data_IF_586181454836
#
_entry.id   IF_586181454836
#
_cell.length_a   1.000
_cell.length_b   1.000
_cell.length_c   1.000
_cell.angle_alpha   90.00
_cell.angle_beta   90.00
_cell.angle_gamma   90.00
#
_symmetry.space_group_name_H-M   'P 1'
#
loop_
_entity.id
_entity.type
_entity.pdbx_description
1 polymer ?
#
# COMPACT_ATOMS: atom_id res chain seq x y z
N UNK A 1 20.08 -41.04 -53.36
CA UNK A 1 19.12 -39.79 -53.18
C UNK A 1 18.39 -39.81 -51.84
N UNK A 2 17.84 -40.74 -51.05
CA UNK A 2 17.09 -40.90 -49.47
C UNK A 2 17.98 -40.23 -48.41
N UNK A 3 19.17 -41.03 -49.06
CA UNK A 3 20.15 -40.02 -47.52
C UNK A 3 20.04 -38.74 -47.91
N UNK A 4 20.33 -37.66 -48.76
CA UNK A 4 20.61 -36.19 -48.45
C UNK A 4 19.03 -35.99 -48.20
N UNK A 5 18.04 -36.23 -48.65
CA UNK A 5 16.70 -35.77 -47.89
C UNK A 5 16.64 -36.31 -46.40
N UNK A 6 16.88 -36.49 -45.78
CA UNK A 6 17.08 -37.28 -44.51
C UNK A 6 17.85 -35.94 -43.93
N UNK A 7 18.72 -35.55 -44.35
CA UNK A 7 19.96 -34.40 -43.47
C UNK A 7 19.42 -33.41 -43.54
N UNK A 8 18.76 -32.79 -44.47
CA UNK A 8 18.00 -31.83 -44.74
C UNK A 8 16.80 -31.77 -43.75
N UNK A 9 15.95 -32.54 -43.47
CA UNK A 9 14.77 -32.58 -42.37
C UNK A 9 15.09 -32.62 -40.88
N UNK A 10 16.42 -33.00 -40.77
CA UNK A 10 17.08 -33.07 -39.26
C UNK A 10 17.29 -31.87 -38.85
N UNK A 11 18.10 -30.87 -39.85
CA UNK A 11 18.59 -29.59 -39.72
C UNK A 11 17.63 -28.59 -40.01
N UNK A 12 16.18 -28.68 -40.28
CA UNK A 12 15.33 -28.05 -40.19
C UNK A 12 14.70 -27.89 -39.14
N UNK A 13 14.07 -29.33 -38.29
CA UNK A 13 13.62 -29.51 -37.06
C UNK A 13 14.36 -28.79 -36.16
N UNK A 14 15.84 -28.99 -36.04
CA UNK A 14 16.34 -28.58 -35.12
C UNK A 14 16.35 -26.77 -34.99
N UNK A 15 16.60 -26.04 -36.20
CA UNK A 15 16.58 -24.70 -36.42
C UNK A 15 15.14 -24.36 -35.56
N UNK A 16 14.17 -25.20 -36.06
CA UNK A 16 12.94 -24.41 -35.24
C UNK A 16 12.88 -24.31 -33.77
N UNK A 17 13.27 -25.33 -33.18
CA UNK A 17 13.32 -25.74 -31.93
C UNK A 17 14.30 -24.85 -31.02
N UNK A 18 14.86 -23.72 -31.49
CA UNK A 18 16.18 -23.07 -30.95
C UNK A 18 14.94 -21.56 -30.93
N UNK A 19 14.29 -21.58 -32.06
CA UNK A 19 13.26 -20.44 -32.00
C UNK A 19 11.83 -20.63 -30.99
N UNK A 20 12.02 -21.74 -30.06
CA UNK A 20 10.46 -22.40 -29.17
C UNK A 20 10.69 -21.62 -28.05
N UNK A 21 12.55 -21.04 -27.45
CA UNK A 21 12.93 -20.54 -26.37
C UNK A 21 12.90 -20.09 -25.98
N UNK A 22 12.26 -18.79 -27.07
CA UNK A 22 12.88 -17.07 -26.20
C UNK A 22 11.55 -16.62 -25.46
N UNK A 23 10.54 -17.32 -25.03
CA UNK A 23 9.48 -16.75 -23.89
C UNK A 23 10.52 -16.32 -22.97
N UNK A 24 10.80 -15.09 -22.89
CA UNK A 24 10.95 -14.26 -21.46
C UNK A 24 9.64 -14.64 -20.49
N UNK A 25 10.09 -15.34 -19.51
CA UNK A 25 9.45 -15.55 -18.76
C UNK A 25 9.52 -14.27 -17.67
N UNK A 26 8.44 -13.19 -17.78
CA UNK A 26 8.06 -12.23 -17.28
C UNK A 26 7.87 -12.51 -16.04
N UNK A 27 9.34 -13.20 -15.11
CA UNK A 27 8.36 -13.26 -13.45
C UNK A 27 9.01 -12.43 -12.65
N UNK A 28 7.13 -11.82 -13.10
CA UNK A 28 6.77 -10.65 -12.04
C UNK A 28 6.79 -10.74 -10.42
N UNK A 29 8.11 -10.89 -9.49
CA UNK A 29 8.64 -10.85 -8.60
C UNK A 29 7.70 -10.12 -7.75
N UNK A 30 6.67 -10.04 -6.97
CA UNK A 30 6.37 -9.93 -5.72
C UNK A 30 7.16 -9.36 -4.78
N UNK A 31 7.56 -8.41 -4.42
CA UNK A 31 8.05 -8.49 -3.11
C UNK A 31 7.72 -8.14 -1.76
N UNK A 32 7.50 -8.87 -0.77
CA UNK A 32 6.75 -8.62 0.62
C UNK A 32 7.30 -7.04 0.92
N UNK A 33 5.96 -6.14 1.60
CA UNK A 33 5.70 -5.10 2.26
C UNK A 33 5.33 -5.03 3.80
N UNK A 34 5.13 -3.96 4.48
CA UNK A 34 4.65 -3.99 5.93
C UNK A 34 4.38 -2.64 5.89
N UNK A 35 3.61 -2.49 6.78
CA UNK A 35 2.62 -1.08 7.24
C UNK A 35 3.16 -1.04 8.69
N UNK A 36 3.94 -0.28 9.18
CA UNK A 36 3.96 0.27 10.12
C UNK A 36 3.58 2.01 10.78
N UNK A 37 2.88 2.27 12.09
CA UNK A 37 2.78 3.45 12.36
C UNK A 37 3.96 4.09 13.49
N UNK A 38 4.55 4.80 13.63
CA UNK A 38 5.46 5.85 14.72
C UNK A 38 4.25 5.95 16.27
N UNK A 39 5.28 5.63 16.93
CA UNK A 39 4.27 5.95 18.46
C UNK A 39 2.61 7.42 17.95
N UNK A 40 1.72 6.71 18.51
CA UNK A 40 0.33 7.11 18.81
C UNK A 40 -0.18 7.31 20.11
N UNK A 41 -1.09 8.40 20.46
CA UNK A 41 -1.62 8.30 21.94
C UNK A 41 -2.49 7.10 21.96
N UNK A 42 -2.53 7.09 22.79
CA UNK A 42 -3.73 5.85 23.63
C UNK A 42 -5.22 6.66 23.66
N UNK A 43 -5.38 7.77 23.89
CA UNK A 43 -6.28 8.72 24.16
C UNK A 43 -6.18 9.99 23.22
N UNK A 44 -6.98 10.65 23.12
CA UNK A 44 -7.80 11.57 22.09
C UNK A 44 -9.01 12.20 22.53
N UNK A 45 -8.94 13.42 21.94
CA UNK A 45 -10.49 14.08 22.22
C UNK A 45 -11.78 14.50 20.79
N UNK A 46 -12.57 14.17 21.08
CA UNK A 46 -13.69 14.31 20.17
C UNK A 46 -13.47 15.74 19.20
N UNK A 47 -12.85 15.67 18.45
CA UNK A 47 -12.75 16.35 17.21
C UNK A 47 -11.07 16.96 17.37
N UNK A 48 -10.16 16.11 17.98
CA UNK A 48 -9.08 16.61 17.89
C UNK A 48 -8.24 15.91 16.51
N UNK A 49 -7.55 16.51 15.92
CA UNK A 49 -6.66 16.04 14.88
C UNK A 49 -5.23 15.56 15.20
N UNK A 50 -5.26 14.11 15.09
CA UNK A 50 -4.49 13.03 15.09
C UNK A 50 -3.03 12.62 13.92
N UNK A 51 -2.16 12.72 14.30
CA UNK A 51 -1.06 12.91 12.92
C UNK A 51 -1.16 11.08 13.53
N UNK A 52 -1.17 10.44 12.10
CA UNK A 52 -0.84 9.12 12.59
C UNK A 52 0.18 9.16 10.87
N UNK A 53 1.33 9.19 11.76
CA UNK A 53 2.90 8.86 10.77
C UNK A 53 3.05 7.37 10.72
N UNK A 54 3.22 7.35 9.10
CA UNK A 54 3.02 5.58 8.69
C UNK A 54 4.22 5.44 7.88
N UNK A 55 4.87 4.07 7.89
CA UNK A 55 6.05 4.03 7.21
C UNK A 55 5.62 2.62 6.49
N UNK A 56 5.81 2.62 4.81
CA UNK A 56 5.57 1.46 4.04
C UNK A 56 7.31 1.09 4.32
N UNK A 57 7.60 -0.03 4.61
CA UNK A 57 8.89 -1.07 4.19
C UNK A 57 8.86 -1.70 3.03
N UNK A 58 9.84 -1.81 2.05
CA UNK A 58 9.70 -2.80 0.93
C UNK A 58 11.06 -3.74 1.32
N UNK A 59 10.75 -4.73 1.11
CA UNK A 59 11.64 -5.91 1.40
C UNK A 59 12.62 -6.11 -0.10
N UNK A 60 12.29 -5.40 -1.40
CA UNK A 60 12.78 -5.41 -2.65
C UNK A 60 12.75 -4.02 -3.70
N UNK A 61 13.39 -3.26 -4.13
CA UNK A 61 12.83 -2.25 -5.32
C UNK A 61 12.73 -2.90 -6.53
N UNK A 62 11.12 -2.70 -6.93
CA UNK A 62 10.97 -3.36 -7.84
C UNK A 62 9.88 -1.86 -8.21
N UNK A 63 10.63 -1.57 -9.40
CA UNK A 63 10.06 -0.27 -9.77
C UNK A 63 8.72 -0.23 -10.54
N UNK A 64 8.01 -1.35 -10.57
CA UNK A 64 6.89 -1.42 -11.59
C UNK A 64 5.91 -1.34 -10.30
N UNK A 65 6.24 -1.74 -8.85
CA UNK A 65 5.06 -1.66 -8.37
C UNK A 65 4.79 -0.46 -7.25
N UNK A 66 3.49 -0.72 -7.85
CA UNK A 66 2.26 0.49 -7.54
C UNK A 66 1.60 0.33 -6.07
N UNK A 67 1.62 1.20 -4.93
CA UNK A 67 0.77 0.65 -3.43
C UNK A 67 -0.35 1.91 -3.75
N UNK A 68 -1.60 1.42 -3.06
CA UNK A 68 -2.62 1.67 -2.90
C UNK A 68 -2.92 1.83 -1.41
N UNK A 69 -3.36 2.90 -0.53
CA UNK A 69 -3.92 2.96 0.83
C UNK A 69 -5.07 3.09 0.96
N UNK A 70 -5.90 2.51 2.19
CA UNK A 70 -7.44 3.07 2.50
C UNK A 70 -7.65 2.81 3.57
N UNK A 71 -8.43 3.27 4.00
CA UNK A 71 -8.48 2.61 5.35
C UNK A 71 -10.39 2.29 5.58
N UNK A 72 -10.44 1.66 6.41
CA UNK A 72 -12.06 0.73 6.98
C UNK A 72 -12.01 1.47 8.70
N UNK A 73 -12.99 2.34 8.64
CA UNK A 73 -13.69 2.40 10.19
C UNK A 73 -14.09 1.31 10.81
N UNK A 74 -13.73 1.07 11.79
CA UNK A 74 -14.13 -0.74 12.32
C UNK A 74 -15.10 -0.08 13.58
N UNK A 75 -14.74 0.84 14.41
CA UNK A 75 -15.43 1.63 15.15
C UNK A 75 -15.42 3.31 15.61
N UNK A 76 -16.82 3.66 15.59
CA UNK A 76 -16.60 5.35 16.04
C UNK A 76 -17.13 5.99 14.48
N UNK A 77 -16.43 6.78 14.36
CA UNK A 77 -16.87 7.90 13.14
C UNK A 77 -15.79 8.72 12.83
N UNK A 78 -15.56 8.43 11.85
CA UNK A 78 -14.10 9.73 11.96
C UNK A 78 -13.49 10.74 10.26
N UNK A 79 -12.85 11.44 10.03
CA UNK A 79 -12.45 12.16 8.99
C UNK A 79 -11.07 11.76 8.83
N UNK A 80 -10.21 11.39 8.11
CA UNK A 80 -8.97 10.64 7.51
C UNK A 80 -8.68 11.09 6.55
N UNK A 81 -7.80 12.58 6.78
CA UNK A 81 -7.00 13.23 5.09
C UNK A 81 -5.54 12.68 5.51
N UNK A 82 -4.91 13.11 3.79
CA UNK A 82 -3.45 12.66 3.65
C UNK A 82 -2.63 14.51 4.42
N UNK A 83 -1.57 14.61 3.78
CA UNK A 83 -0.88 15.01 4.47
C UNK A 83 -0.63 16.64 4.00
N UNK A 84 -1.58 16.63 2.64
CA UNK A 84 -1.98 18.08 2.13
C UNK A 84 -3.27 18.41 2.23
N UNK A 85 -4.10 17.93 3.27
CA UNK A 85 -5.30 17.77 3.48
C UNK A 85 -6.43 17.12 2.18
N UNK A 86 -5.97 16.51 1.58
CA UNK A 86 -7.70 15.58 1.09
C UNK A 86 -7.97 14.71 1.60
N UNK A 87 -9.31 15.04 1.53
CA UNK A 87 -9.66 13.93 1.97
C UNK A 87 -10.02 12.32 1.84
N UNK A 88 -9.49 11.29 2.22
CA UNK A 88 -9.63 9.83 1.89
C UNK A 88 -10.82 9.29 2.10
N UNK A 89 -11.49 8.89 1.22
CA UNK A 89 -13.10 8.27 1.37
C UNK A 89 -12.70 6.48 2.35
N UNK A 90 -14.01 6.28 2.99
CA UNK A 90 -13.88 5.49 4.07
C UNK A 90 -14.33 3.89 3.15
N UNK A 91 -13.28 3.02 2.62
CA UNK A 91 -13.44 1.75 1.98
C UNK A 91 -12.74 1.87 0.45
N UNK A 92 -12.36 2.99 0.41
CA UNK A 92 -11.65 3.41 -1.32
C UNK A 92 -10.32 3.44 -1.17
N UNK A 93 -9.64 2.82 -2.37
CA UNK A 93 -8.22 2.87 -2.83
C UNK A 93 -7.73 3.97 -3.21
N UNK A 94 -6.59 4.33 -2.47
CA UNK A 94 -5.96 5.77 -3.13
C UNK A 94 -4.54 5.70 -3.34
N UNK A 95 -4.03 5.88 -5.00
CA UNK A 95 -2.60 5.71 -5.10
C UNK A 95 -1.98 6.63 -4.31
N UNK A 96 -1.34 5.76 -3.58
CA UNK A 96 -0.28 6.65 -2.87
C UNK A 96 0.81 7.73 -3.04
N UNK A 97 0.99 7.35 -4.77
CA UNK A 97 1.54 8.45 -5.55
C UNK A 97 1.10 9.72 -5.87
N UNK A 98 -0.67 10.12 -5.92
CA UNK A 98 -1.30 10.44 -6.05
C UNK A 98 -1.32 11.63 -4.22
N UNK A 99 -0.74 11.07 -3.74
CA UNK A 99 -1.09 11.67 -2.11
C UNK A 99 0.18 12.84 -2.24
N UNK A 100 0.01 13.76 -1.10
CA UNK A 100 0.84 14.56 -1.19
C UNK A 100 1.61 14.30 0.41
N UNK A 101 2.73 14.72 0.55
CA UNK A 101 3.70 14.48 1.78
C UNK A 101 4.20 13.70 2.29
N UNK A 102 4.97 12.69 0.95
CA UNK A 102 5.18 11.30 0.70
C UNK A 102 6.68 12.05 0.93
N UNK A 103 7.49 11.24 1.87
CA UNK A 103 9.19 11.17 1.62
C UNK A 103 9.21 9.67 0.57
N UNK A 104 10.14 10.17 -0.20
CA UNK A 104 10.29 8.89 -1.54
C UNK A 104 12.23 8.95 -1.09
N UNK A 105 12.63 9.96 -0.72
CA UNK A 105 14.05 9.47 -0.28
C UNK A 105 14.63 8.27 -0.60
N UNK A 106 14.19 7.62 0.31
CA UNK A 106 14.20 6.29 0.31
C UNK A 106 13.32 4.86 -0.64
N UNK A 107 13.81 4.66 -1.36
CA UNK A 107 13.11 3.53 -2.50
C UNK A 107 12.54 2.67 -1.71
N UNK A 108 13.22 1.59 -0.55
CA UNK A 108 12.57 0.85 0.45
C UNK A 108 11.71 1.30 1.65
N UNK A 109 11.97 2.51 1.53
CA UNK A 109 10.98 3.64 2.81
C UNK A 109 10.12 4.41 2.87
N UNK A 110 9.55 4.15 2.69
CA UNK A 110 8.04 5.52 1.96
C UNK A 110 7.58 5.95 3.27
N UNK A 111 7.82 7.35 4.29
CA UNK A 111 7.11 8.19 5.32
C UNK A 111 5.88 8.45 4.66
N UNK A 112 5.11 8.30 5.26
CA UNK A 112 3.41 9.43 4.99
C UNK A 112 2.93 9.73 6.18
N UNK A 113 2.04 10.84 6.09
CA UNK A 113 1.30 11.05 7.38
C UNK A 113 -0.20 11.01 6.81
N UNK A 114 -1.44 10.52 7.59
CA UNK A 114 -2.52 10.96 7.71
C UNK A 114 -3.01 11.61 8.72
N UNK A 115 -4.03 12.15 8.87
CA UNK A 115 -4.60 13.06 9.45
C UNK A 115 -6.04 12.34 10.21
N UNK A 116 -6.15 12.30 11.22
CA UNK A 116 -7.52 11.37 11.79
C UNK A 116 -7.93 11.84 12.84
N UNK A 117 -9.18 12.39 12.63
CA UNK A 117 -9.83 13.10 13.23
C UNK A 117 -11.56 12.51 13.84
N UNK A 118 -11.65 12.00 15.02
CA UNK A 118 -12.74 11.37 15.59
C UNK A 118 -13.96 12.47 15.16
N UNK A 119 -15.33 11.99 14.69
CA UNK A 119 -16.21 12.41 14.92
C UNK A 119 -17.14 12.39 16.22
N UNK A 120 -16.99 11.31 16.72
CA UNK A 120 -17.93 10.86 18.23
C UNK A 120 -16.92 11.00 19.17
N UNK A 121 -18.26 10.51 19.85
CA UNK A 121 -17.36 10.74 21.64
C UNK A 121 -17.09 8.96 22.31
N UNK A 122 -17.12 8.31 21.12
CA UNK A 122 -17.08 6.69 21.28
C UNK A 122 -15.21 6.33 20.78
N UNK A 123 -14.73 5.28 21.49
CA UNK A 123 -13.98 4.78 21.06
C UNK A 123 -14.04 4.42 19.33
N UNK A 124 -13.08 4.89 19.04
CA UNK A 124 -12.45 4.48 17.79
C UNK A 124 -11.48 3.08 17.55
N UNK A 125 -11.87 2.52 16.10
CA UNK A 125 -10.71 1.58 16.12
C UNK A 125 -10.87 2.08 14.38
N UNK A 126 -9.78 2.16 13.75
CA UNK A 126 -9.44 2.44 12.44
C UNK A 126 -8.40 1.12 11.46
N UNK A 127 -8.51 0.59 10.58
CA UNK A 127 -7.83 -0.50 9.84
C UNK A 127 -7.16 0.26 8.62
N UNK A 128 -5.96 0.74 8.31
CA UNK A 128 -5.21 1.42 7.52
C UNK A 128 -5.13 -0.30 6.46
N UNK A 129 -5.53 -0.13 5.00
CA UNK A 129 -4.72 -1.03 4.67
C UNK A 129 -3.97 -0.64 3.16
N UNK A 130 -3.00 -1.30 2.92
CA UNK A 130 -1.87 -0.82 1.64
C UNK A 130 -1.75 -2.14 0.62
N UNK A 131 -2.40 -2.08 -0.32
CA UNK A 131 -2.65 -2.63 -1.66
C UNK A 131 -1.39 -2.25 -2.58
N UNK A 132 -0.97 -3.85 -3.19
CA UNK A 132 0.28 -3.47 -4.21
C UNK A 132 -0.73 -3.60 -5.63
N UNK A 133 -0.44 -3.32 -6.79
CA UNK A 133 -0.95 -3.50 -8.09
C UNK A 133 -0.81 -5.30 -8.49
N UNK A 134 0.17 -5.68 -7.49
CA UNK A 134 0.63 -7.19 -7.69
C UNK A 134 -0.58 -8.54 -6.72
N UNK A 135 -1.20 -7.52 -6.23
CA UNK A 135 -2.73 -8.11 -5.32
C UNK A 135 -2.61 -8.90 -3.98
N UNK A 136 -0.83 -8.16 -3.49
CA UNK A 136 -0.26 -8.68 -2.19
C UNK A 136 -0.90 -7.76 -1.01
N UNK A 137 -1.03 -7.56 -0.03
CA UNK A 137 -1.92 -6.68 0.80
C UNK A 137 -1.23 -6.80 2.69
N UNK A 138 -1.21 -5.68 3.05
CA UNK A 138 -0.90 -5.85 4.76
C UNK A 138 -1.85 -4.38 5.27
N UNK A 139 -1.67 -4.62 6.23
CA UNK A 139 -2.73 -4.10 7.20
C UNK A 139 -2.25 -3.53 8.62
N UNK A 140 -2.68 -2.35 8.78
CA UNK A 140 -2.51 -1.92 10.71
C UNK A 140 -3.85 -1.21 11.36
N UNK A 141 -3.79 -1.92 12.16
CA UNK A 141 -5.24 -1.11 13.17
C UNK A 141 -4.65 -0.54 14.15
N UNK A 142 -5.02 0.03 14.22
CA UNK A 142 -5.04 1.62 15.13
C UNK A 142 -6.46 1.59 16.26
N UNK A 143 -6.25 2.12 17.23
CA UNK A 143 -7.41 1.99 18.47
C UNK A 143 -7.04 3.48 18.89
N UNK A 144 -8.26 3.87 19.58
CA UNK A 144 -8.29 5.11 20.30
C UNK A 144 -9.37 5.23 21.39
N UNK A 145 -9.06 5.86 22.60
CA UNK A 145 -9.89 5.74 23.76
C UNK A 145 -10.51 7.44 23.19
N UNK A 146 -11.56 7.50 23.38
CA UNK A 146 -11.85 8.87 23.05
C UNK A 146 -12.78 9.27 24.21
N UNK A 147 -12.46 10.54 24.48
CA UNK A 147 -12.64 11.15 25.54
C UNK A 147 -13.62 12.21 25.35
N UNK A 148 -14.56 13.13 26.08
CA UNK A 148 -15.44 13.71 25.72
C UNK A 148 -14.52 15.17 26.03
N UNK A 149 -14.41 16.09 24.70
CA UNK A 149 -14.01 17.70 25.31
C UNK A 149 -14.60 18.14 26.15
N UNK A 150 -14.30 18.10 27.57
CA UNK A 150 -14.84 19.31 28.13
C UNK A 150 -14.63 20.45 28.16
N UNK A 151 -15.73 21.31 27.71
CA UNK A 151 -16.00 22.82 27.29
C UNK A 151 -15.49 23.10 28.97
N UNK A 152 -14.07 23.72 28.79
CA UNK A 152 -13.75 24.53 29.92
C UNK A 152 -14.71 25.88 29.31
N UNK A 153 -15.87 25.99 30.76
CA UNK A 153 -16.31 27.55 31.14
C UNK A 153 -16.13 28.08 31.42
N UNK A 154 -14.87 29.18 31.07
CA UNK A 154 -14.96 30.19 31.97
C UNK A 154 -15.74 31.17 32.14
#
# INVERSE_FOLDING_TARGET
MVKTIAAGCTVLLTALALWACNDKIDVKQAYPFRLTSWHLPEEIAQGENVEIRLTLTREGDFHDAEYYIGYIQMKGKSEVTDGEGTLLVNRELHALDDMGGIDRSDPMRQVFTLWYRSLSDKNAEVRFIVRDNFGQQTELTVSFDVGRKELQTE
#
